data_IF_328291802601
#
_entry.id   IF_328291802601
#
_cell.length_a   1.000
_cell.length_b   1.000
_cell.length_c   1.000
_cell.angle_alpha   90.00
_cell.angle_beta   90.00
_cell.angle_gamma   90.00
#
_symmetry.space_group_name_H-M   'P 1'
#
loop_
_entity.id
_entity.type
_entity.pdbx_description
1 polymer ?
#
# COMPACT_ATOMS: atom_id res chain seq x y z
N UNK A 1 -28.80 57.59 -8.94
CA UNK A 1 -27.86 57.94 -8.14
C UNK A 1 -27.79 57.43 -6.76
N UNK A 2 -28.94 58.20 -6.20
CA UNK A 2 -29.17 58.62 -4.70
C UNK A 2 -29.81 57.36 -4.10
N UNK A 3 -30.48 56.73 -4.64
CA UNK A 3 -30.98 54.74 -4.74
C UNK A 3 -30.06 53.94 -4.38
N UNK A 4 -28.80 54.06 -5.31
CA UNK A 4 -27.63 53.33 -5.04
C UNK A 4 -26.67 53.55 -3.84
N UNK A 5 -26.73 55.01 -3.64
CA UNK A 5 -25.76 54.98 -2.24
C UNK A 5 -26.57 54.63 -0.99
N UNK A 6 -27.90 55.14 -0.90
CA UNK A 6 -28.80 54.77 -0.04
C UNK A 6 -28.59 53.30 0.45
N UNK A 7 -28.55 52.19 -1.05
CA UNK A 7 -28.45 50.80 -0.60
C UNK A 7 -26.72 50.22 0.14
N UNK A 8 -26.08 50.89 -0.39
CA UNK A 8 -25.05 50.59 -0.01
C UNK A 8 -24.76 51.07 1.71
N UNK A 9 -25.14 52.43 2.09
CA UNK A 9 -25.07 52.69 3.32
C UNK A 9 -25.87 51.25 3.97
N UNK A 10 -27.26 51.47 4.04
CA UNK A 10 -28.15 50.25 4.75
C UNK A 10 -27.95 48.94 4.74
N UNK A 11 -27.25 48.29 3.71
CA UNK A 11 -26.72 47.33 3.18
C UNK A 11 -25.58 46.92 3.08
N UNK A 12 -24.25 47.47 3.09
CA UNK A 12 -22.91 47.12 3.27
C UNK A 12 -22.48 45.74 3.19
N UNK A 13 -23.40 45.54 4.78
CA UNK A 13 -23.00 43.50 4.68
C UNK A 13 -23.21 42.73 4.36
N UNK A 14 -24.15 42.88 3.78
CA UNK A 14 -24.81 41.64 3.03
C UNK A 14 -23.71 41.91 1.75
N UNK A 15 -23.19 43.08 0.83
CA UNK A 15 -22.01 43.32 -0.29
C UNK A 15 -20.89 42.64 0.38
N UNK A 16 -20.64 42.97 1.85
CA UNK A 16 -19.42 42.36 2.27
C UNK A 16 -19.41 40.85 2.27
N UNK A 17 -20.89 39.93 2.83
CA UNK A 17 -20.98 39.01 2.59
C UNK A 17 -20.91 38.01 1.13
N UNK A 18 -21.56 38.94 0.04
CA UNK A 18 -21.38 38.37 -0.97
C UNK A 18 -20.08 38.64 -1.59
N UNK A 19 -19.00 39.47 -1.40
CA UNK A 19 -17.46 39.34 -1.62
C UNK A 19 -17.13 38.12 -1.06
N UNK A 20 -16.94 38.06 0.51
CA UNK A 20 -16.72 36.75 1.33
C UNK A 20 -17.04 35.09 0.59
N UNK A 21 -18.22 35.10 -0.04
CA UNK A 21 -18.63 34.12 -0.77
C UNK A 21 -17.77 33.88 -1.67
N UNK A 22 -17.80 34.87 -2.78
CA UNK A 22 -17.21 34.79 -4.15
C UNK A 22 -15.91 34.43 -3.98
N UNK A 23 -14.96 35.47 -2.73
CA UNK A 23 -13.73 34.89 -2.34
C UNK A 23 -13.72 32.79 -1.98
N UNK A 24 -14.42 32.90 -1.79
CA UNK A 24 -14.61 31.25 -1.26
C UNK A 24 -14.93 30.47 -2.22
N UNK A 25 -15.95 30.59 -3.36
CA UNK A 25 -15.33 30.44 -4.64
C UNK A 25 -14.45 30.07 -5.54
N UNK A 26 -13.88 31.52 -5.57
CA UNK A 26 -12.35 31.76 -6.56
C UNK A 26 -11.46 31.07 -6.04
N UNK A 27 -11.52 30.54 -4.43
CA UNK A 27 -10.30 29.17 -4.12
C UNK A 27 -11.03 27.88 -4.06
N UNK A 28 -12.18 27.94 -4.68
CA UNK A 28 -12.87 26.62 -4.72
C UNK A 28 -12.32 25.86 -6.20
N UNK A 29 -12.43 27.08 -7.09
CA UNK A 29 -12.00 26.75 -8.42
C UNK A 29 -10.58 26.73 -8.48
N UNK A 30 -10.09 27.63 -8.23
CA UNK A 30 -8.17 27.57 -7.89
C UNK A 30 -7.72 25.83 -7.36
N UNK A 31 -8.53 25.49 -6.28
CA UNK A 31 -8.43 24.08 -6.05
C UNK A 31 -8.64 23.31 -6.89
N UNK A 32 -9.36 22.90 -7.07
CA UNK A 32 -10.15 22.34 -8.16
C UNK A 32 -9.26 21.79 -9.57
N UNK A 33 -8.53 23.26 -9.98
CA UNK A 33 -8.02 23.22 -11.45
C UNK A 33 -6.51 23.09 -11.19
N UNK A 34 -5.86 22.61 -9.98
CA UNK A 34 -5.04 22.13 -9.82
C UNK A 34 -4.97 20.84 -9.39
N UNK A 35 -5.99 20.61 -8.90
CA UNK A 35 -6.31 19.19 -8.63
C UNK A 35 -6.52 18.34 -10.04
N UNK A 36 -6.94 19.18 -11.08
CA UNK A 36 -7.46 18.45 -12.30
C UNK A 36 -6.17 17.88 -12.64
N UNK A 37 -4.60 18.89 -12.56
CA UNK A 37 -3.48 18.36 -13.68
C UNK A 37 -3.45 17.26 -12.87
N UNK A 38 -3.29 17.22 -11.44
CA UNK A 38 -3.05 15.93 -10.50
C UNK A 38 -3.91 14.58 -10.89
N UNK A 39 -4.92 14.84 -11.47
CA UNK A 39 -5.97 13.70 -11.48
C UNK A 39 -5.32 13.14 -13.18
N UNK A 40 -5.30 14.26 -13.89
CA UNK A 40 -4.35 13.63 -15.37
C UNK A 40 -3.18 13.05 -15.10
N UNK A 41 -2.06 13.61 -14.60
CA UNK A 41 -1.51 12.65 -13.85
C UNK A 41 -1.51 11.32 -13.47
N UNK A 42 -1.84 11.58 -12.38
CA UNK A 42 -2.66 9.82 -12.05
C UNK A 42 -3.39 9.18 -13.38
N UNK A 43 -4.39 9.49 -14.23
CA UNK A 43 -4.90 8.58 -15.29
C UNK A 43 -3.88 8.86 -15.99
N UNK A 44 -2.63 9.53 -16.21
CA UNK A 44 -1.46 8.73 -16.83
C UNK A 44 -0.98 7.96 -16.17
N UNK A 45 -0.28 7.68 -14.95
CA UNK A 45 0.26 7.00 -14.23
C UNK A 45 -0.32 5.10 -14.59
N UNK A 46 -1.62 5.72 -14.05
CA UNK A 46 -2.56 4.43 -14.07
C UNK A 46 -2.58 3.61 -15.86
N UNK A 47 -2.96 4.45 -16.44
CA UNK A 47 -2.98 4.00 -18.00
C UNK A 47 -1.44 3.37 -18.62
N UNK A 48 -0.58 4.41 -17.86
CA UNK A 48 0.65 3.82 -18.36
C UNK A 48 1.37 2.37 -17.49
N UNK A 49 0.86 2.25 -16.09
CA UNK A 49 1.04 1.37 -15.05
C UNK A 49 0.50 0.00 -15.21
N UNK A 50 -0.95 -0.08 -15.94
CA UNK A 50 -1.06 -1.02 -16.28
C UNK A 50 -0.90 -1.85 -17.42
N UNK A 51 -0.12 -1.55 -18.17
CA UNK A 51 1.04 -2.10 -19.02
C UNK A 51 2.09 -2.47 -18.12
N UNK A 52 2.24 -1.81 -17.06
CA UNK A 52 3.63 -2.65 -16.06
C UNK A 52 3.09 -3.97 -15.43
N UNK A 53 1.62 -4.02 -14.99
CA UNK A 53 1.20 -5.13 -13.98
C UNK A 53 1.28 -6.58 -14.69
N UNK A 54 1.35 -6.84 -15.65
CA UNK A 54 2.41 -7.68 -16.28
C UNK A 54 3.30 -8.13 -16.50
N UNK A 55 4.54 -6.85 -16.16
CA UNK A 55 5.92 -6.82 -16.43
C UNK A 55 6.23 -7.05 -14.84
N UNK A 56 5.03 -6.36 -13.68
CA UNK A 56 5.65 -6.50 -12.75
C UNK A 56 5.23 -7.94 -11.57
N UNK A 57 4.08 -8.83 -12.45
CA UNK A 57 3.77 -10.05 -11.71
C UNK A 57 4.90 -10.58 -12.35
N UNK A 58 5.12 -10.08 -13.93
CA UNK A 58 6.32 -11.03 -14.24
C UNK A 58 7.76 -10.80 -13.80
N UNK A 59 8.22 -9.73 -13.63
CA UNK A 59 8.85 -9.74 -12.42
C UNK A 59 8.92 -10.65 -10.76
N UNK A 60 8.08 -10.27 -10.06
CA UNK A 60 7.72 -11.35 -9.18
C UNK A 60 8.01 -12.63 -9.26
N UNK A 61 7.94 -13.07 -10.68
CA UNK A 61 7.76 -14.40 -11.15
C UNK A 61 9.27 -14.79 -11.38
N UNK A 62 9.64 -13.83 -12.38
CA UNK A 62 11.46 -13.75 -12.48
C UNK A 62 12.41 -13.79 -11.43
N UNK A 63 12.51 -13.43 -10.58
CA UNK A 63 12.74 -13.36 -8.76
C UNK A 63 12.53 -14.60 -8.59
N UNK A 64 11.23 -15.10 -8.47
CA UNK A 64 11.35 -16.78 -7.71
C UNK A 64 11.98 -17.77 -8.98
N UNK A 65 12.29 -17.75 -9.98
CA UNK A 65 12.89 -18.59 -10.75
C UNK A 65 14.68 -18.49 -10.73
N UNK A 66 15.41 -17.60 -10.38
CA UNK A 66 17.01 -17.23 -10.48
C UNK A 66 17.37 -17.75 -8.59
N UNK A 67 16.80 -18.16 -7.82
CA UNK A 67 16.63 -18.49 -6.79
C UNK A 67 17.78 -19.15 -6.15
N UNK A 68 18.67 -19.38 -6.57
CA UNK A 68 19.69 -20.12 -6.19
C UNK A 68 19.23 -21.71 -4.99
N UNK A 69 19.88 -22.80 -5.32
CA UNK A 69 19.41 -24.01 -4.49
C UNK A 69 19.51 -23.51 -2.77
N UNK A 70 20.89 -23.02 -2.73
CA UNK A 70 21.59 -22.68 -1.91
C UNK A 70 20.96 -21.64 -0.56
N UNK A 71 20.60 -20.43 -1.42
CA UNK A 71 19.86 -19.52 -1.02
C UNK A 71 18.56 -19.96 -0.09
N UNK A 72 17.71 -21.36 -0.58
CA UNK A 72 16.30 -21.69 -0.40
C UNK A 72 17.10 -22.40 1.00
N UNK A 73 18.15 -23.77 1.03
CA UNK A 73 18.70 -23.86 1.87
C UNK A 73 19.17 -23.11 2.97
N UNK A 74 19.57 -21.97 3.05
CA UNK A 74 19.92 -20.94 3.81
C UNK A 74 19.38 -20.40 4.62
N UNK A 75 17.81 -20.39 4.02
CA UNK A 75 16.72 -19.73 4.17
C UNK A 75 16.00 -20.83 5.01
N UNK A 76 15.96 -22.21 4.78
CA UNK A 76 15.17 -22.90 5.76
C UNK A 76 16.18 -23.32 7.01
N UNK A 77 17.42 -23.20 7.09
CA UNK A 77 17.84 -23.46 8.38
C UNK A 77 17.95 -22.35 8.89
N UNK A 78 17.90 -21.32 8.90
CA UNK A 78 17.51 -19.62 9.03
C UNK A 78 16.24 -19.92 9.79
N UNK A 79 15.18 -20.48 9.11
CA UNK A 79 13.83 -20.48 9.86
C UNK A 79 13.92 -21.25 10.56
N UNK A 80 14.87 -22.58 10.92
CA UNK A 80 14.84 -23.47 12.39
C UNK A 80 15.60 -22.65 13.04
N UNK A 81 16.79 -21.95 12.97
CA UNK A 81 17.59 -21.48 14.48
C UNK A 81 16.73 -19.87 15.10
N UNK A 82 15.93 -19.25 14.08
CA UNK A 82 15.52 -18.05 14.18
C UNK A 82 13.42 -18.38 14.65
N UNK A 83 12.91 -19.66 14.26
CA UNK A 83 11.66 -20.11 14.94
C UNK A 83 11.33 -19.71 16.29
N UNK A 84 12.67 -19.67 17.20
CA UNK A 84 12.45 -19.24 18.70
C UNK A 84 11.88 -17.63 18.93
N UNK A 85 12.31 -16.53 17.82
CA UNK A 85 12.15 -15.20 17.74
C UNK A 85 11.06 -15.22 16.45
N UNK A 86 10.54 -15.94 16.66
CA UNK A 86 9.35 -15.19 15.35
C UNK A 86 8.01 -15.05 15.71
N UNK A 87 7.73 -13.63 15.13
CA UNK A 87 6.06 -13.24 15.84
C UNK A 87 5.60 -13.50 14.60
N UNK A 88 4.47 -14.00 15.43
CA UNK A 88 2.90 -13.93 14.16
C UNK A 88 2.08 -12.92 14.70
N UNK A 89 1.58 -12.10 13.28
CA UNK A 89 0.59 -11.23 13.13
C UNK A 89 -0.38 -11.65 12.18
N UNK A 90 -1.81 -11.27 13.18
CA UNK A 90 -3.16 -11.65 11.99
C UNK A 90 -3.29 -10.41 11.32
N UNK A 91 -3.46 -10.02 10.11
CA UNK A 91 -4.13 -9.33 9.69
C UNK A 91 -5.31 -9.06 9.31
N UNK A 92 -6.04 -8.06 8.73
CA UNK A 92 -7.76 -7.56 9.01
C UNK A 92 -8.13 -8.19 7.78
N UNK A 93 -7.63 -8.69 6.86
CA UNK A 93 -8.11 -9.20 5.74
C UNK A 93 -8.45 -10.97 5.98
N UNK A 94 -7.53 -11.48 7.00
CA UNK A 94 -7.48 -12.65 7.27
C UNK A 94 -6.01 -13.33 6.84
N UNK A 95 -5.32 -12.79 6.10
CA UNK A 95 -4.11 -13.43 6.37
C UNK A 95 -3.17 -13.19 7.11
N UNK A 96 -1.60 -13.75 7.23
CA UNK A 96 -1.34 -13.60 8.18
C UNK A 96 0.59 -13.50 7.79
N UNK A 97 1.10 -12.94 8.82
CA UNK A 97 2.14 -12.46 8.26
C UNK A 97 3.75 -13.23 9.65
N UNK A 98 4.43 -14.10 9.44
CA UNK A 98 5.32 -14.39 10.68
C UNK A 98 6.74 -13.97 10.45
N UNK A 99 7.37 -12.90 11.12
CA UNK A 99 8.46 -12.00 11.11
C UNK A 99 9.42 -12.69 12.34
N UNK A 100 11.05 -13.24 11.52
CA UNK A 100 11.93 -13.28 12.69
C UNK A 100 12.92 -11.54 12.44
N UNK A 101 14.31 -12.33 12.68
CA UNK A 101 15.18 -11.23 12.67
C UNK A 101 15.38 -11.27 10.55
N UNK A 102 15.55 -12.26 10.39
CA UNK A 102 16.06 -12.40 8.72
C UNK A 102 15.18 -12.62 7.88
N UNK A 103 13.84 -12.92 8.10
CA UNK A 103 13.16 -14.04 7.63
C UNK A 103 11.75 -13.05 7.58
N UNK A 104 11.04 -12.88 6.58
CA UNK A 104 9.46 -12.87 6.14
C UNK A 104 8.71 -13.63 6.02
N UNK A 105 7.59 -14.35 6.47
CA UNK A 105 6.25 -15.89 6.01
C UNK A 105 5.28 -14.97 5.64
N UNK A 106 4.87 -14.49 4.48
CA UNK A 106 3.53 -14.11 4.35
C UNK A 106 2.82 -15.24 3.81
N UNK A 107 1.53 -15.26 4.05
CA UNK A 107 0.90 -16.44 3.89
C UNK A 107 -0.89 -16.17 3.75
N UNK A 108 -1.63 -15.91 2.47
CA UNK A 108 -2.64 -15.26 2.47
C UNK A 108 -3.67 -15.82 2.79
N UNK A 109 -4.85 -15.59 3.17
CA UNK A 109 -6.11 -16.33 3.75
C UNK A 109 -6.58 -17.55 2.69
N UNK A 110 -6.33 -18.75 3.06
CA UNK A 110 -7.03 -19.87 2.28
C UNK A 110 -5.92 -20.59 1.13
N UNK A 111 -4.95 -20.16 1.27
CA UNK A 111 -3.47 -19.94 0.34
C UNK A 111 -2.66 -21.43 0.85
N UNK A 112 -2.67 -22.33 -0.06
CA UNK A 112 -1.06 -23.17 0.22
C UNK A 112 -0.26 -23.00 0.02
N UNK A 113 0.25 -21.56 -0.79
CA UNK A 113 1.07 -20.83 -0.82
C UNK A 113 1.97 -19.96 -0.07
N UNK A 114 2.69 -19.95 0.60
CA UNK A 114 3.20 -18.50 1.60
C UNK A 114 4.23 -18.00 0.59
N UNK A 115 4.53 -17.04 0.40
CA UNK A 115 5.82 -16.18 0.09
C UNK A 115 6.51 -16.25 1.31
N UNK A 116 7.72 -16.21 1.07
CA UNK A 116 9.25 -16.21 1.84
C UNK A 116 10.10 -15.33 1.67
N UNK A 117 10.45 -14.12 2.19
CA UNK A 117 11.71 -13.08 1.89
C UNK A 117 12.57 -13.67 2.64
N UNK A 118 13.95 -13.56 2.54
CA UNK A 118 15.08 -14.01 3.05
C UNK A 118 16.31 -13.46 2.74
N UNK A 119 16.74 -12.28 3.32
CA UNK A 119 17.34 -11.17 3.16
C UNK A 119 17.20 -9.91 1.81
N UNK A 120 15.89 -9.85 1.54
CA UNK A 120 15.56 -9.60 0.60
C UNK A 120 15.20 -10.16 -0.68
N UNK A 121 15.73 -10.99 -0.96
CA UNK A 121 14.76 -12.26 -1.67
C UNK A 121 13.39 -12.80 -1.71
N UNK A 122 12.85 -12.60 -2.14
CA UNK A 122 11.30 -12.88 -1.98
C UNK A 122 10.64 -14.28 -3.31
N UNK A 123 10.39 -15.41 -2.48
CA UNK A 123 10.38 -16.78 -3.15
C UNK A 123 8.67 -17.17 -2.49
N UNK A 124 7.84 -17.82 -3.38
CA UNK A 124 6.91 -18.82 -3.46
C UNK A 124 7.19 -20.01 -3.05
N UNK A 125 6.96 -20.68 -2.05
CA UNK A 125 6.96 -22.26 -1.57
C UNK A 125 5.83 -22.79 -1.07
N UNK A 126 5.10 -24.12 -1.21
CA UNK A 126 3.82 -24.68 -1.05
C UNK A 126 4.25 -24.64 0.40
N UNK A 127 3.33 -24.78 1.46
CA UNK A 127 2.90 -24.98 3.03
C UNK A 127 3.53 -26.37 2.96
N UNK A 128 4.81 -26.87 3.36
CA UNK A 128 4.78 -28.37 3.27
C UNK A 128 5.33 -28.10 5.06
N UNK A 129 5.82 -29.25 6.23
CA UNK A 129 5.84 -29.82 7.06
C UNK A 129 6.45 -28.65 7.63
N UNK A 130 7.61 -28.36 6.73
CA UNK A 130 8.77 -27.62 7.79
C UNK A 130 7.98 -26.02 8.05
N UNK A 131 7.05 -25.29 7.17
CA UNK A 131 6.76 -24.36 7.00
C UNK A 131 5.84 -24.03 8.24
N UNK A 132 5.18 -25.55 8.20
CA UNK A 132 3.55 -25.22 9.19
C UNK A 132 4.69 -25.27 10.72
N UNK A 133 5.48 -26.22 10.52
CA UNK A 133 6.12 -26.46 12.00
C UNK A 133 6.85 -25.21 12.52
N UNK A 134 7.24 -23.82 11.90
CA UNK A 134 7.43 -22.42 11.95
C UNK A 134 6.35 -21.84 12.22
N UNK A 135 5.56 -22.07 11.19
CA UNK A 135 4.24 -21.38 11.55
C UNK A 135 3.79 -21.40 13.44
N UNK A 136 3.57 -22.76 12.99
CA UNK A 136 3.06 -23.09 14.61
C UNK A 136 3.94 -22.91 15.81
N UNK A 137 4.87 -22.48 15.44
CA UNK A 137 5.97 -22.29 16.68
C UNK A 137 5.55 -20.52 16.89
N UNK A 138 5.66 -20.16 16.24
CA UNK A 138 5.34 -18.52 15.79
C UNK A 138 3.77 -18.15 16.43
N UNK A 139 3.15 -19.03 16.07
CA UNK A 139 1.55 -18.91 16.97
C UNK A 139 1.77 -18.82 18.45
N UNK A 140 2.28 -19.82 18.71
CA UNK A 140 3.25 -20.66 20.29
C UNK A 140 3.85 -20.07 20.64
N UNK A 141 4.74 -18.90 20.68
CA UNK A 141 4.72 -17.61 21.51
C UNK A 141 3.94 -16.51 21.20
#
# INVERSE_FOLDING_TARGET
MEQWMLFLQERWFIILIAVVVLYLVIKLVKTVIKWLVVLLIIAAVIYYGMNYKDQISELAGTIGSNISETVKEQAMKAMAAEAKEAKYKLNSDGSYTVTTKNIQVDVAKGSDEARITFLGQSFNIKINEVLQSFIDQAKSQ
#
